data_IF_393338664488
#
_entry.id   IF_393338664488
#
_cell.length_a   1.000
_cell.length_b   1.000
_cell.length_c   1.000
_cell.angle_alpha   90.00
_cell.angle_beta   90.00
_cell.angle_gamma   90.00
#
_symmetry.space_group_name_H-M   'P 1'
#
loop_
_entity.id
_entity.type
_entity.pdbx_description
1 polymer ?
#
# COMPACT_ATOMS: atom_id res chain seq x y z
N UNK A 1 -8.24 -0.91 47.26
CA UNK A 1 -6.91 -1.06 46.23
C UNK A 1 -7.22 -1.26 44.73
N UNK A 2 -8.52 -1.41 44.26
CA UNK A 2 -8.90 -1.68 42.92
C UNK A 2 -9.34 -0.20 42.57
N UNK A 3 -9.37 0.80 42.76
CA UNK A 3 -9.08 1.98 42.37
C UNK A 3 -7.85 2.87 41.51
N UNK A 4 -6.78 2.27 42.45
CA UNK A 4 -5.81 2.98 42.09
C UNK A 4 -5.27 2.19 40.51
N UNK A 5 -5.70 0.69 40.52
CA UNK A 5 -5.19 0.04 39.55
C UNK A 5 -5.81 0.47 37.99
N UNK A 6 -7.00 0.07 38.05
CA UNK A 6 -8.04 1.21 37.05
C UNK A 6 -6.93 2.67 36.24
N UNK A 7 -6.60 3.47 37.31
CA UNK A 7 -6.19 4.82 36.71
C UNK A 7 -4.81 4.61 36.40
N UNK A 8 -4.37 3.47 36.13
CA UNK A 8 -3.09 3.49 35.84
C UNK A 8 -3.43 2.67 34.22
N UNK A 9 -4.07 1.85 34.25
CA UNK A 9 -4.50 1.43 32.93
C UNK A 9 -4.46 2.08 31.67
N UNK A 10 -5.67 3.12 32.06
CA UNK A 10 -5.96 4.29 31.36
C UNK A 10 -5.15 5.00 30.83
N UNK A 11 -3.77 5.14 31.91
CA UNK A 11 -3.25 5.97 31.59
C UNK A 11 -1.98 5.07 30.59
N UNK A 12 -1.88 4.10 30.24
CA UNK A 12 -1.56 3.45 29.58
C UNK A 12 -1.56 2.92 28.31
N UNK A 13 -3.43 3.17 28.47
CA UNK A 13 -3.77 2.94 27.30
C UNK A 13 -3.98 4.47 26.19
N UNK A 14 -4.31 5.83 27.13
CA UNK A 14 -3.84 6.36 26.53
C UNK A 14 -2.70 6.78 25.92
N UNK A 15 -1.27 6.62 26.58
CA UNK A 15 -0.17 6.55 26.19
C UNK A 15 0.40 5.56 24.67
N UNK A 16 -0.48 4.91 24.57
CA UNK A 16 -0.36 3.77 23.98
C UNK A 16 -1.38 4.12 22.84
N UNK A 17 -2.28 4.85 22.86
CA UNK A 17 -2.94 5.56 21.35
C UNK A 17 -2.43 6.92 21.10
N UNK A 18 -1.37 7.56 21.79
CA UNK A 18 -1.15 8.59 21.08
C UNK A 18 0.04 8.07 20.41
N UNK A 19 0.96 6.73 20.76
CA UNK A 19 2.17 6.25 20.18
C UNK A 19 0.81 5.47 18.80
N UNK A 20 0.26 5.17 19.17
CA UNK A 20 -0.59 4.38 17.81
C UNK A 20 -1.01 5.29 16.52
N UNK A 21 -0.82 6.86 17.09
CA UNK A 21 -1.47 7.57 16.15
C UNK A 21 -0.65 8.24 15.43
N UNK A 22 0.66 8.42 16.28
CA UNK A 22 1.94 8.57 15.57
C UNK A 22 2.68 7.92 14.37
N UNK A 23 2.83 6.64 15.07
CA UNK A 23 3.05 5.90 14.46
C UNK A 23 2.17 5.17 12.85
N UNK A 24 0.84 5.37 12.84
CA UNK A 24 0.14 5.32 11.38
C UNK A 24 0.45 6.70 10.78
N UNK A 25 0.86 7.92 11.38
CA UNK A 25 1.56 8.73 10.43
C UNK A 25 2.53 8.39 9.79
N UNK A 26 3.39 7.78 10.49
CA UNK A 26 4.69 7.45 9.90
C UNK A 26 4.52 6.34 8.75
N UNK A 27 3.18 5.19 8.79
CA UNK A 27 3.18 4.40 7.80
C UNK A 27 2.25 5.02 6.92
N UNK A 28 1.02 6.12 6.81
CA UNK A 28 0.89 6.65 5.74
C UNK A 28 2.18 7.91 4.99
N UNK A 29 2.98 8.34 5.59
CA UNK A 29 3.72 9.00 5.05
C UNK A 29 5.04 7.84 3.90
N UNK A 30 5.39 6.68 4.88
CA UNK A 30 6.29 5.62 4.14
C UNK A 30 5.31 4.76 2.60
N UNK A 31 4.13 4.56 2.87
CA UNK A 31 3.65 3.71 1.97
C UNK A 31 3.50 4.88 0.66
N UNK A 32 3.22 6.29 0.68
CA UNK A 32 3.30 7.41 0.10
C UNK A 32 4.80 7.33 -0.82
N UNK A 33 5.28 7.40 -0.01
CA UNK A 33 6.66 8.53 -0.42
C UNK A 33 7.37 6.70 -1.13
N UNK A 34 7.41 5.39 -0.67
CA UNK A 34 7.89 4.15 -1.30
C UNK A 34 7.04 3.75 -2.09
N UNK A 35 5.96 4.38 -2.55
CA UNK A 35 5.02 3.28 -3.12
C UNK A 35 4.61 1.88 -3.08
N UNK A 36 4.61 1.41 -1.68
CA UNK A 36 4.62 0.46 -0.95
C UNK A 36 3.78 -1.00 -1.57
N UNK A 37 4.23 -1.61 -2.21
CA UNK A 37 2.89 -3.15 -2.75
C UNK A 37 2.33 -3.89 -1.57
N UNK A 38 1.48 -3.91 -2.05
CA UNK A 38 0.91 -4.65 -1.28
C UNK A 38 1.27 -5.80 -1.38
N UNK A 39 1.45 -6.34 0.01
CA UNK A 39 2.05 -7.42 0.57
C UNK A 39 1.20 -8.30 1.63
N UNK A 40 1.77 -9.22 2.06
CA UNK A 40 1.10 -10.22 3.03
C UNK A 40 1.93 -9.74 4.25
N UNK A 41 3.11 -9.26 4.10
CA UNK A 41 3.98 -8.62 5.11
C UNK A 41 3.47 -7.19 5.68
N UNK A 42 3.29 -6.70 4.47
CA UNK A 42 2.60 -4.92 4.79
C UNK A 42 1.08 -5.04 5.38
N UNK A 43 0.38 -6.21 5.00
CA UNK A 43 -0.83 -6.27 5.82
C UNK A 43 -0.86 -6.48 7.49
N UNK A 44 0.56 -7.48 7.61
CA UNK A 44 0.11 -7.80 8.80
C UNK A 44 0.90 -6.59 9.71
N UNK A 45 1.89 -6.02 9.16
CA UNK A 45 2.56 -4.86 9.99
C UNK A 45 1.71 -3.93 10.70
N UNK A 46 0.91 -3.44 9.34
CA UNK A 46 -0.72 -2.46 9.35
C UNK A 46 -1.51 -2.78 10.46
N UNK A 47 -2.05 -4.23 10.09
CA UNK A 47 -3.22 -4.57 10.86
C UNK A 47 -2.69 -4.79 12.67
N UNK A 48 -1.28 -5.25 12.80
CA UNK A 48 -0.96 -5.70 14.51
C UNK A 48 -1.27 -5.08 15.51
N UNK A 49 -0.64 -3.40 14.99
CA UNK A 49 -1.38 -2.64 16.29
C UNK A 49 -2.51 -2.48 16.94
N UNK A 50 -3.22 -2.79 16.04
CA UNK A 50 -4.91 -2.28 15.65
C UNK A 50 -5.21 -3.67 16.93
N UNK A 51 -4.61 -4.72 16.29
CA UNK A 51 -4.83 -6.10 17.09
C UNK A 51 -4.42 -6.45 18.52
N UNK A 52 -3.40 -5.50 18.90
CA UNK A 52 -2.75 -5.28 19.90
C UNK A 52 -3.85 -4.26 20.75
N UNK A 53 -4.28 -3.13 20.24
CA UNK A 53 -4.87 -2.25 20.76
C UNK A 53 -5.97 -2.88 21.40
N UNK A 54 -7.01 -3.47 20.61
CA UNK A 54 -8.21 -4.38 21.02
C UNK A 54 -7.83 -5.15 22.18
N UNK A 55 -6.88 -6.00 22.47
CA UNK A 55 -6.72 -6.99 23.27
C UNK A 55 -6.43 -6.05 24.45
N UNK A 56 -6.01 -4.98 24.75
CA UNK A 56 -5.55 -3.36 26.00
C UNK A 56 -6.93 -3.70 26.61
N UNK A 57 -7.68 -3.36 25.39
CA UNK A 57 -9.06 -2.43 25.73
C UNK A 57 -9.89 -3.67 26.63
N UNK A 58 -9.81 -5.51 25.77
CA UNK A 58 -10.46 -5.92 26.49
C UNK A 58 -9.83 -6.41 27.87
N UNK A 59 -8.67 -6.44 28.08
CA UNK A 59 -8.08 -6.47 29.67
C UNK A 59 -8.59 -5.45 30.34
N UNK A 60 -8.95 -4.32 30.17
CA UNK A 60 -9.09 -2.54 30.62
C UNK A 60 -10.81 -3.12 31.16
N UNK A 61 -11.44 -3.71 30.03
CA UNK A 61 -13.06 -4.52 30.35
C UNK A 61 -13.52 -5.40 31.24
N UNK A 62 -12.32 -6.20 31.31
CA UNK A 62 -12.21 -7.31 32.45
C UNK A 62 -11.65 -7.03 34.07
N UNK A 63 -10.99 -5.85 34.35
CA UNK A 63 -10.56 -5.31 35.39
C UNK A 63 -11.57 -4.17 35.69
N UNK A 64 -12.31 -3.57 35.02
CA UNK A 64 -12.76 -2.38 35.31
C UNK A 64 -14.17 -2.95 36.09
N UNK A 65 -14.34 -1.51 37.33
CA UNK A 65 -15.89 -1.91 38.18
C UNK A 65 -17.01 -1.05 37.62
N UNK A 66 -16.69 -0.26 36.49
CA UNK A 66 -17.26 0.98 35.85
C UNK A 66 -17.98 0.43 34.29
N UNK A 67 -18.20 -1.01 34.21
CA UNK A 67 -17.99 -1.67 32.99
C UNK A 67 -18.97 -0.77 31.78
N UNK A 68 -20.12 -0.34 32.08
CA UNK A 68 -20.48 0.09 30.96
C UNK A 68 -20.47 1.73 30.38
N UNK A 69 -19.82 3.00 31.63
CA UNK A 69 -19.02 3.80 31.19
C UNK A 69 -17.51 3.51 30.42
N UNK A 70 -17.17 2.81 30.37
CA UNK A 70 -15.86 2.13 30.28
C UNK A 70 -16.08 1.81 28.67
N UNK A 71 -17.09 0.71 28.77
CA UNK A 71 -17.30 0.26 27.42
C UNK A 71 -17.37 1.59 25.99
N UNK A 72 -18.35 2.43 26.43
CA UNK A 72 -18.66 3.68 25.65
C UNK A 72 -17.12 4.73 25.38
N UNK A 73 -16.40 4.89 26.58
CA UNK A 73 -15.11 5.45 25.93
C UNK A 73 -14.59 4.13 24.79
N UNK A 74 -14.08 3.14 25.51
CA UNK A 74 -13.08 2.15 24.68
C UNK A 74 -14.08 2.27 23.16
N UNK A 75 -15.31 2.06 22.63
CA UNK A 75 -15.58 2.03 21.68
C UNK A 75 -15.34 3.41 20.81
N UNK A 76 -15.68 4.57 21.78
CA UNK A 76 -15.07 5.98 20.91
C UNK A 76 -13.74 5.50 20.53
N UNK A 77 -12.77 5.04 21.36
CA UNK A 77 -11.45 4.85 20.89
C UNK A 77 -11.12 4.27 19.74
N UNK A 78 -11.79 3.10 19.76
CA UNK A 78 -11.76 1.86 18.60
C UNK A 78 -12.41 2.54 17.23
N UNK A 79 -13.77 3.44 17.16
CA UNK A 79 -14.20 4.16 16.13
C UNK A 79 -12.61 4.87 15.51
N UNK A 80 -12.56 5.77 16.42
CA UNK A 80 -11.49 7.04 16.27
C UNK A 80 -10.14 6.11 15.61
N UNK A 81 -9.74 5.18 16.59
CA UNK A 81 -8.89 4.65 15.80
C UNK A 81 -8.60 2.87 14.27
N UNK A 82 -10.35 3.28 13.99
CA UNK A 82 -10.16 2.37 12.86
C UNK A 82 -9.99 3.54 11.73
N UNK A 83 -10.12 5.11 12.20
CA UNK A 83 -9.94 5.90 10.61
C UNK A 83 -8.51 5.29 10.05
N UNK A 84 -7.25 5.84 11.02
CA UNK A 84 -6.17 5.89 10.12
C UNK A 84 -5.80 4.28 9.74
N UNK A 85 -6.47 3.07 10.15
CA UNK A 85 -6.51 1.60 9.70
C UNK A 85 -7.25 1.65 8.51
N UNK A 86 -8.32 2.19 8.36
CA UNK A 86 -9.16 2.59 6.58
C UNK A 86 -7.62 3.20 5.94
N UNK A 87 -7.68 4.28 6.10
CA UNK A 87 -6.55 4.95 5.16
C UNK A 87 -5.46 4.09 4.71
N UNK A 88 -4.41 3.50 5.77
CA UNK A 88 -3.37 2.73 5.14
C UNK A 88 -3.96 1.72 4.35
N UNK A 89 -4.80 0.84 4.66
CA UNK A 89 -5.35 0.13 3.59
C UNK A 89 -5.90 0.08 2.40
N UNK A 90 -6.66 1.18 2.14
CA UNK A 90 -6.97 2.11 1.01
C UNK A 90 -5.76 2.27 0.19
N UNK A 91 -4.71 2.80 0.59
CA UNK A 91 -3.46 3.07 0.20
C UNK A 91 -2.76 1.99 -0.33
N UNK A 92 -2.64 1.01 0.25
CA UNK A 92 -1.88 -0.23 0.08
C UNK A 92 -2.82 -1.07 -0.91
N UNK A 93 -3.91 -1.00 -1.23
CA UNK A 93 -5.08 -1.29 -2.18
C UNK A 93 -4.91 -0.35 -2.96
N UNK A 94 -4.88 0.68 -3.22
CA UNK A 94 -4.63 1.52 -4.60
C UNK A 94 -3.18 1.05 -5.09
N UNK A 95 -2.26 0.76 -4.15
CA UNK A 95 -0.59 1.01 -4.69
C UNK A 95 -0.61 -0.49 -5.28
N UNK A 96 -1.00 -1.55 -4.75
CA UNK A 96 -1.42 -2.91 -5.44
C UNK A 96 -1.98 -2.89 -6.68
N UNK A 97 -3.42 -1.69 -7.08
CA UNK A 97 -4.10 -1.49 -7.79
C UNK A 97 -3.17 -0.49 -9.06
N UNK A 98 -2.30 -0.12 -8.69
CA UNK A 98 -1.54 0.56 -9.75
C UNK A 98 0.02 -0.19 -10.36
N UNK A 99 0.47 -1.15 -9.19
CA UNK A 99 1.11 -1.62 -9.96
C UNK A 99 1.39 -3.21 -10.18
N UNK A 100 -0.09 -3.78 -10.23
CA UNK A 100 -0.15 -4.85 -11.07
C UNK A 100 -0.94 -4.55 -12.87
N UNK A 101 -0.15 -5.64 -13.43
CA UNK A 101 -0.41 -5.19 -14.87
C UNK A 101 -1.24 -5.26 -15.43
N UNK A 102 -2.02 -4.72 -16.03
CA UNK A 102 -3.51 -4.99 -16.52
C UNK A 102 -3.16 -4.00 -17.99
N UNK A 103 -3.32 -5.13 -19.06
CA UNK A 103 -3.26 -4.89 -20.58
C UNK A 103 -3.87 -3.59 -21.09
N UNK A 104 -5.12 -3.39 -20.26
CA UNK A 104 -6.23 -2.09 -20.80
C UNK A 104 -5.51 -0.77 -20.59
N UNK A 105 -4.86 -0.71 -19.09
CA UNK A 105 -4.37 0.27 -18.93
C UNK A 105 -2.75 0.94 -18.82
N UNK A 106 -2.26 -0.01 -19.45
CA UNK A 106 -0.74 -0.02 -20.26
C UNK A 106 -1.04 0.53 -21.46
N UNK A 107 -2.11 -0.12 -22.02
CA UNK A 107 -1.90 0.42 -23.47
C UNK A 107 -2.79 2.00 -23.50
N UNK A 108 -3.74 2.55 -22.77
CA UNK A 108 -4.06 3.60 -22.82
C UNK A 108 -3.29 4.60 -21.81
N UNK A 109 -2.88 4.45 -20.75
CA UNK A 109 -2.34 5.27 -19.82
C UNK A 109 -0.46 5.30 -19.76
N UNK A 110 0.18 6.15 -20.51
CA UNK A 110 1.54 5.73 -21.03
C UNK A 110 2.49 6.20 -19.89
N UNK A 111 2.04 7.33 -18.98
CA UNK A 111 2.77 7.85 -17.43
C UNK A 111 2.17 6.87 -16.58
N UNK A 112 1.59 5.86 -16.82
CA UNK A 112 1.23 4.79 -15.59
C UNK A 112 2.17 3.23 -15.55
N UNK A 113 2.77 3.51 -17.09
CA UNK A 113 3.74 1.86 -17.52
C UNK A 113 5.10 1.88 -16.39
N UNK A 114 5.25 3.32 -15.44
CA UNK A 114 6.46 2.74 -14.55
C UNK A 114 6.21 1.46 -13.52
N UNK A 115 5.21 1.47 -13.29
CA UNK A 115 4.72 1.01 -12.41
C UNK A 115 4.44 -0.44 -12.04
N UNK A 116 3.91 -0.98 -13.58
CA UNK A 116 3.48 -2.12 -13.88
C UNK A 116 4.81 -3.21 -14.79
N UNK A 117 6.08 -2.21 -14.90
CA UNK A 117 7.01 -3.37 -15.17
C UNK A 117 7.93 -4.17 -14.13
N UNK A 118 7.80 -3.95 -12.95
CA UNK A 118 8.03 -4.56 -12.11
C UNK A 118 7.69 -5.69 -12.13
N UNK A 119 5.89 -6.00 -12.28
CA UNK A 119 4.78 -7.42 -12.21
C UNK A 119 5.61 -7.31 -13.45
N UNK A 120 5.60 -7.30 -14.43
CA UNK A 120 5.88 -7.96 -15.84
C UNK A 120 6.98 -9.18 -15.86
N UNK A 121 8.12 -8.17 -15.32
CA UNK A 121 9.16 -8.61 -15.37
C UNK A 121 9.17 -10.22 -14.71
N UNK A 122 8.64 -9.85 -12.92
CA UNK A 122 8.37 -10.80 -12.13
C UNK A 122 7.86 -12.01 -12.21
N UNK A 123 6.23 -11.25 -12.57
CA UNK A 123 5.21 -12.22 -12.89
C UNK A 123 4.70 -13.18 -13.92
N UNK A 124 5.10 -11.97 -14.99
CA UNK A 124 5.01 -12.61 -16.51
C UNK A 124 5.97 -13.02 -17.28
N UNK A 125 7.47 -12.88 -16.57
CA UNK A 125 8.57 -13.59 -17.17
C UNK A 125 8.44 -13.37 -18.91
N UNK A 126 8.65 -12.07 -18.84
CA UNK A 126 8.99 -11.70 -20.74
C UNK A 126 10.58 -12.13 -20.95
N UNK A 127 11.33 -12.27 -19.88
CA UNK A 127 12.84 -12.59 -20.89
C UNK A 127 12.22 -14.20 -20.84
N UNK A 128 12.74 -14.67 -21.97
CA UNK A 128 12.49 -15.72 -22.65
C UNK A 128 11.44 -15.97 -23.32
N UNK A 129 10.24 -15.12 -23.60
CA UNK A 129 9.09 -15.45 -24.08
C UNK A 129 9.22 -14.69 -26.07
N UNK A 130 8.56 -15.54 -26.85
CA UNK A 130 9.12 -14.75 -28.29
C UNK A 130 8.28 -13.38 -28.67
N UNK A 131 8.64 -12.90 -29.74
CA UNK A 131 8.38 -11.27 -29.93
C UNK A 131 6.84 -11.69 -29.56
N UNK A 132 6.17 -12.34 -31.06
CA UNK A 132 4.94 -12.68 -31.12
C UNK A 132 4.06 -12.83 -29.70
N UNK A 133 4.58 -13.82 -28.39
CA UNK A 133 3.99 -14.02 -27.58
C UNK A 133 3.71 -12.37 -26.78
N UNK A 134 5.14 -11.50 -26.37
CA UNK A 134 4.94 -10.44 -26.09
C UNK A 134 4.18 -9.14 -26.43
N UNK A 135 4.00 -9.39 -27.56
CA UNK A 135 3.13 -8.52 -28.42
C UNK A 135 1.98 -8.93 -28.12
N UNK A 136 1.24 -10.20 -28.05
CA UNK A 136 -0.13 -11.04 -27.53
C UNK A 136 -0.23 -10.32 -26.28
N UNK A 137 1.01 -10.16 -25.28
CA UNK A 137 0.47 -10.20 -23.80
C UNK A 137 0.39 -8.63 -23.53
N UNK A 138 1.49 -7.63 -24.30
CA UNK A 138 1.26 -6.32 -24.14
C UNK A 138 0.14 -5.27 -24.67
N UNK A 139 -0.37 -6.60 -25.91
CA UNK A 139 -1.27 -6.00 -26.87
C UNK A 139 -0.31 -4.96 -28.35
N UNK A 140 -1.31 -5.25 -29.18
CA UNK A 140 -0.53 -4.06 -30.34
C UNK A 140 -0.94 -2.44 -29.95
N UNK A 141 0.42 -2.45 -29.37
CA UNK A 141 1.00 -1.00 -29.14
C UNK A 141 0.26 0.26 -30.37
N UNK A 142 -0.25 0.72 -29.85
CA UNK A 142 -0.95 1.26 -31.00
C UNK A 142 -0.13 2.64 -31.51
N UNK A 143 0.96 2.86 -30.57
CA UNK A 143 1.81 4.27 -30.32
C UNK A 143 3.40 3.36 -30.63
N UNK A 144 3.21 2.34 -31.15
CA UNK A 144 5.08 2.00 -31.26
C UNK A 144 4.90 2.06 -32.38
N UNK A 145 3.84 2.00 -33.67
CA UNK A 145 3.84 2.72 -34.47
C UNK A 145 4.48 3.77 -35.09
N UNK A 146 4.59 4.52 -34.01
CA UNK A 146 5.30 5.83 -34.50
C UNK A 146 6.95 6.03 -34.05
N UNK A 147 7.08 5.09 -32.62
CA UNK A 147 8.19 4.16 -32.37
C UNK A 147 9.31 4.41 -33.40
N UNK A 148 8.41 3.09 -34.14
CA UNK A 148 9.62 2.51 -35.20
C UNK A 148 9.34 3.20 -36.60
N UNK A 149 8.42 4.11 -36.19
CA UNK A 149 9.28 5.39 -37.55
C UNK A 149 9.81 6.37 -37.74
N UNK A 150 9.96 7.08 -36.30
CA UNK A 150 11.29 7.76 -35.76
C UNK A 150 12.30 7.27 -35.78
N UNK A 151 12.69 5.93 -35.15
CA UNK A 151 13.82 4.91 -35.18
C UNK A 151 14.42 4.61 -36.46
N UNK A 152 13.48 4.27 -37.46
CA UNK A 152 13.69 4.25 -38.99
C UNK A 152 14.16 5.36 -39.60
N UNK A 153 13.53 6.60 -38.79
CA UNK A 153 14.44 7.97 -39.80
C UNK A 153 15.82 8.26 -39.10
N UNK A 154 16.14 7.94 -37.73
CA UNK A 154 17.86 8.06 -37.00
C UNK A 154 18.16 7.08 -37.85
N UNK A 155 17.95 5.70 -37.69
CA UNK A 155 18.85 4.75 -38.81
C UNK A 155 19.46 4.93 -40.06
N UNK A 156 18.07 5.52 -40.61
CA UNK A 156 18.35 6.04 -41.83
C UNK A 156 19.32 7.09 -41.73
N UNK A 157 19.83 8.41 -41.28
CA UNK A 157 20.37 9.45 -40.49
C UNK A 157 21.52 8.90 -39.92
N UNK A 158 21.70 7.88 -39.36
CA UNK A 158 22.54 7.46 -39.12
C UNK A 158 23.32 7.96 -37.82
N UNK A 159 22.46 8.42 -37.07
CA UNK A 159 22.48 8.85 -35.38
C UNK A 159 22.43 7.68 -34.80
N UNK A 160 23.78 7.40 -33.81
CA UNK A 160 23.64 6.27 -32.92
C UNK A 160 22.83 6.72 -31.69
N UNK A 161 21.71 5.54 -31.20
CA UNK A 161 20.90 5.78 -30.15
C UNK A 161 21.58 5.80 -28.72
N UNK A 162 22.49 6.33 -28.50
CA UNK A 162 22.99 5.22 -27.29
C UNK A 162 23.24 7.06 -26.55
N UNK A 163 22.59 8.24 -26.36
CA UNK A 163 22.28 9.55 -26.15
C UNK A 163 21.22 9.79 -25.00
N UNK A 164 20.49 8.68 -24.64
CA UNK A 164 18.87 8.95 -24.08
C UNK A 164 18.41 8.24 -23.02
N UNK A 165 19.91 7.34 -22.22
CA UNK A 165 19.74 6.67 -21.00
C UNK A 165 20.47 8.30 -19.73
#
# INVERSE_FOLDING_TARGET
MEKGKSSILWGILYIYFCLYILMYLVFIFVIDMVHVPLSVMSMFVVVMPFILLVIIQKFILHVSARRDKDKKQLFTVMMVALIPLIVCTVQLSVNKYTSNFNQDRWLNYEEKRVHMVDDLLQQHKLIGKSNEEIIKLLGALRKQAVWKRELLHYTILGMNVVSFL
#
